data_IF_471135350463
#
_entry.id   IF_471135350463
#
_cell.length_a   1.000
_cell.length_b   1.000
_cell.length_c   1.000
_cell.angle_alpha   90.00
_cell.angle_beta   90.00
_cell.angle_gamma   90.00
#
_symmetry.space_group_name_H-M   'P 1'
#
loop_
_entity.id
_entity.type
_entity.pdbx_description
1 polymer ?
#
# COMPACT_ATOMS: atom_id res chain seq x y z
N UNK A 1 19.83 -3.70 9.17
CA UNK A 1 18.86 -2.90 9.05
C UNK A 1 17.31 -3.38 8.52
N UNK A 2 16.00 -3.07 9.28
CA UNK A 2 14.95 -3.85 8.32
C UNK A 2 14.51 -3.67 6.81
N UNK A 3 15.01 -4.47 6.04
CA UNK A 3 14.91 -4.69 4.77
C UNK A 3 13.55 -3.80 4.16
N UNK A 4 13.70 -3.14 2.82
CA UNK A 4 12.00 -2.43 2.27
C UNK A 4 11.06 -3.75 1.93
N UNK A 5 11.39 -5.26 2.07
CA UNK A 5 10.10 -6.25 2.08
C UNK A 5 9.70 -5.61 3.36
N UNK A 6 10.44 -6.33 4.46
CA UNK A 6 9.60 -6.32 5.54
C UNK A 6 8.69 -5.17 6.10
N UNK A 7 9.47 -3.88 5.34
CA UNK A 7 8.42 -2.39 5.98
C UNK A 7 7.43 -2.32 5.10
N UNK A 8 7.66 -2.83 3.97
CA UNK A 8 6.35 -2.52 3.28
C UNK A 8 5.42 -3.41 3.70
N UNK A 9 5.45 -4.58 4.29
CA UNK A 9 4.96 -5.55 4.59
C UNK A 9 4.30 -4.92 6.13
N UNK A 10 4.93 -4.43 6.60
CA UNK A 10 4.61 -4.26 7.75
C UNK A 10 3.23 -2.61 7.84
N UNK A 11 3.42 -2.01 6.74
CA UNK A 11 2.58 -1.33 6.10
C UNK A 11 1.62 -1.94 5.58
N UNK A 12 1.06 -2.56 4.83
CA UNK A 12 0.73 -3.70 4.43
C UNK A 12 -0.24 -4.35 5.78
N UNK A 13 0.07 -4.63 6.66
CA UNK A 13 -0.41 -5.48 8.15
C UNK A 13 -1.32 -4.30 8.35
N UNK A 14 -0.55 -2.69 8.82
CA UNK A 14 -1.15 -2.18 9.39
C UNK A 14 -2.11 -1.31 8.40
N UNK A 15 -2.52 -1.10 7.28
CA UNK A 15 -3.40 -0.28 6.69
C UNK A 15 -4.53 -1.36 6.56
N UNK A 16 -4.40 -2.68 6.63
CA UNK A 16 -5.16 -3.72 6.02
C UNK A 16 -6.32 -3.79 7.71
N UNK A 17 -5.48 -3.74 8.71
CA UNK A 17 -5.61 -3.93 9.77
C UNK A 17 -6.89 -2.70 10.71
N UNK A 18 -6.09 -1.20 9.92
CA UNK A 18 -6.73 -0.07 10.16
C UNK A 18 -8.23 0.06 9.37
N UNK A 19 -8.03 -0.52 8.35
CA UNK A 19 -9.37 -0.89 7.54
C UNK A 19 -10.45 -1.62 8.09
N UNK A 20 -9.95 -2.54 8.45
CA UNK A 20 -10.99 -3.88 9.30
C UNK A 20 -11.61 -3.16 10.63
N UNK A 21 -10.60 -2.60 11.39
CA UNK A 21 -10.94 -1.17 12.36
C UNK A 21 -12.64 -0.58 12.05
N UNK A 22 -12.26 -0.13 10.97
CA UNK A 22 -13.51 0.67 10.42
C UNK A 22 -14.49 0.12 9.92
N UNK A 23 -14.26 -1.08 9.42
CA UNK A 23 -15.47 -2.35 8.86
C UNK A 23 -16.03 -2.65 10.76
N UNK A 24 -15.76 -2.87 11.58
CA UNK A 24 -16.00 -3.49 12.36
C UNK A 24 -16.05 -2.27 13.49
N UNK A 25 -16.33 -1.26 13.46
CA UNK A 25 -16.83 -0.11 13.95
C UNK A 25 -18.21 0.53 14.33
N UNK A 26 -18.84 0.60 15.25
CA UNK A 26 -19.98 0.59 15.50
C UNK A 26 -21.04 2.06 14.75
N UNK A 27 -22.48 1.86 14.71
CA UNK A 27 -23.00 3.05 13.80
C UNK A 27 -22.80 3.98 14.88
N UNK A 28 -22.04 5.52 14.09
CA UNK A 28 -21.57 6.57 15.11
C UNK A 28 -20.26 6.74 15.68
N UNK A 29 -19.46 5.78 15.20
CA UNK A 29 -17.77 5.60 15.04
C UNK A 29 -17.48 6.91 14.65
N UNK A 30 -17.89 8.02 14.30
CA UNK A 30 -17.79 9.12 13.34
C UNK A 30 -16.00 9.42 13.57
N UNK A 31 -16.11 9.74 14.67
CA UNK A 31 -14.07 10.37 14.99
C UNK A 31 -13.17 9.46 14.84
N UNK A 32 -13.59 7.76 15.40
CA UNK A 32 -12.78 6.92 14.93
C UNK A 32 -12.35 6.73 13.57
N UNK A 33 -13.49 6.65 12.72
CA UNK A 33 -13.66 6.23 11.38
C UNK A 33 -12.38 7.33 10.68
N UNK A 34 -13.19 8.89 10.73
CA UNK A 34 -12.29 9.95 10.51
C UNK A 34 -10.83 9.97 10.65
N UNK A 35 -10.38 9.06 12.34
CA UNK A 35 -9.31 8.92 12.54
C UNK A 35 -7.95 8.15 11.50
N UNK A 36 -8.94 7.03 11.65
CA UNK A 36 -8.14 5.80 10.71
C UNK A 36 -7.92 6.00 9.38
N UNK A 37 -9.20 6.63 8.89
CA UNK A 37 -9.18 6.88 7.60
C UNK A 37 -7.95 7.72 7.05
N UNK A 38 -7.79 8.83 8.16
CA UNK A 38 -6.61 10.19 7.65
C UNK A 38 -4.84 8.92 8.35
N UNK A 39 -5.44 8.37 8.77
CA UNK A 39 -3.96 7.41 9.13
C UNK A 39 -3.37 6.56 7.95
N UNK A 40 -4.74 5.97 7.22
CA UNK A 40 -4.90 5.07 6.41
C UNK A 40 -4.06 5.98 4.80
N UNK A 41 -4.57 6.76 4.50
CA UNK A 41 -4.49 8.18 3.38
C UNK A 41 -2.86 8.46 3.56
N UNK A 42 -2.39 8.75 4.87
CA UNK A 42 -1.63 9.65 4.86
C UNK A 42 -0.32 8.14 4.58
N UNK A 43 -0.50 7.19 5.67
CA UNK A 43 0.07 5.97 5.83
C UNK A 43 0.54 5.36 3.69
N UNK A 44 -0.66 5.34 3.38
CA UNK A 44 -0.56 4.89 1.20
C UNK A 44 0.02 6.10 0.85
N UNK A 45 -0.33 6.93 1.05
CA UNK A 45 0.39 7.82 0.65
C UNK A 45 1.85 8.14 0.01
N UNK A 46 2.63 8.06 1.40
CA UNK A 46 3.90 7.48 1.76
C UNK A 46 4.67 6.08 0.85
N UNK A 47 3.81 5.09 1.35
CA UNK A 47 3.89 3.82 0.74
C UNK A 47 4.35 3.43 -0.77
N UNK A 48 3.28 4.23 -1.29
CA UNK A 48 3.17 3.98 -2.85
C UNK A 48 3.87 5.00 -3.43
N UNK A 49 4.30 6.03 -3.00
CA UNK A 49 4.81 7.02 -3.64
C UNK A 49 6.22 6.37 -3.40
N UNK A 50 6.98 5.67 -2.55
CA UNK A 50 8.00 5.01 -2.58
C UNK A 50 8.70 4.15 -3.69
N UNK A 51 6.99 2.69 -3.57
CA UNK A 51 7.02 1.94 -4.60
C UNK A 51 6.86 2.77 -6.18
N UNK A 52 6.46 3.52 -6.59
CA UNK A 52 6.34 4.42 -7.72
C UNK A 52 7.46 4.87 -8.15
N UNK A 53 8.58 5.31 -7.41
CA UNK A 53 9.57 6.22 -7.40
C UNK A 53 11.00 5.75 -7.39
N UNK A 54 11.40 4.28 -6.65
CA UNK A 54 11.86 3.61 -6.30
C UNK A 54 12.03 2.50 -6.12
N UNK A 55 10.96 1.38 -5.45
CA UNK A 55 10.87 0.06 -5.90
C UNK A 55 10.74 -0.43 -7.08
N UNK A 56 9.78 -0.45 -7.88
CA UNK A 56 9.25 -0.71 -8.92
C UNK A 56 10.30 -0.38 -10.19
N UNK A 57 10.73 0.94 -10.21
CA UNK A 57 12.34 1.09 -11.04
C UNK A 57 13.42 0.29 -10.71
N UNK A 58 13.65 0.21 -9.64
CA UNK A 58 14.81 -0.92 -9.14
C UNK A 58 14.34 -2.08 -9.37
N UNK A 59 12.93 -3.14 -9.05
CA UNK A 59 12.84 -4.26 -9.43
C UNK A 59 13.04 -4.12 -11.29
N UNK A 60 12.54 -3.37 -12.01
CA UNK A 60 12.54 -3.58 -13.30
C UNK A 60 13.47 -3.37 -13.94
N UNK A 61 14.73 -2.51 -13.26
CA UNK A 61 16.47 -2.61 -13.90
C UNK A 61 16.92 -3.90 -13.52
N UNK A 62 16.60 -4.71 -12.23
CA UNK A 62 17.27 -5.64 -11.90
C UNK A 62 16.61 -6.99 -12.85
N UNK A 63 15.54 -7.23 -12.98
CA UNK A 63 14.84 -8.14 -13.54
C UNK A 63 13.87 -7.39 -14.79
N UNK A 64 14.57 -7.42 -16.09
CA UNK A 64 14.40 -6.73 -17.09
C UNK A 64 13.46 -7.54 -18.40
N UNK A 65 12.70 -8.47 -17.96
CA UNK A 65 12.12 -9.49 -18.85
C UNK A 65 10.40 -8.64 -18.76
N UNK A 66 9.60 -9.61 -19.92
CA UNK A 66 8.47 -9.05 -19.69
C UNK A 66 7.34 -9.25 -18.74
N UNK A 67 7.59 -10.13 -17.75
CA UNK A 67 6.80 -10.50 -17.05
C UNK A 67 6.84 -9.41 -15.79
N UNK A 68 8.00 -8.83 -15.61
CA UNK A 68 8.01 -8.11 -14.18
C UNK A 68 7.29 -6.34 -14.95
N UNK A 69 7.54 -6.69 -16.27
CA UNK A 69 6.69 -5.29 -16.67
C UNK A 69 5.35 -5.14 -16.81
N UNK A 70 4.77 -6.40 -16.66
CA UNK A 70 3.24 -6.36 -16.48
C UNK A 70 3.01 -6.53 -15.15
N UNK A 71 3.55 -7.21 -14.13
CA UNK A 71 3.33 -6.94 -12.65
C UNK A 71 3.33 -5.61 -12.32
N UNK A 72 4.44 -5.23 -12.86
CA UNK A 72 4.76 -3.18 -12.85
C UNK A 72 3.54 -2.60 -13.08
N UNK A 73 3.53 -2.73 -14.23
CA UNK A 73 2.07 -1.96 -14.63
C UNK A 73 0.89 -2.23 -14.39
N UNK A 74 0.56 -3.32 -13.84
CA UNK A 74 -0.86 -3.70 -13.15
C UNK A 74 -0.92 -3.05 -11.80
N UNK A 75 0.23 -3.23 -11.15
CA UNK A 75 0.55 -2.81 -9.53
C UNK A 75 0.61 -1.02 -9.83
N UNK A 76 0.80 -0.68 -10.91
CA UNK A 76 0.42 1.20 -10.97
C UNK A 76 -0.64 1.09 -11.42
N UNK A 77 -1.39 0.64 -11.44
CA UNK A 77 -2.96 0.77 -12.45
C UNK A 77 -3.90 0.52 -11.36
N UNK A 78 -3.56 -0.43 -10.13
CA UNK A 78 -3.81 -0.75 -9.11
C UNK A 78 -3.86 0.49 -7.97
N UNK A 79 -2.57 1.22 -7.82
CA UNK A 79 -2.60 2.55 -6.81
C UNK A 79 -3.06 3.53 -7.83
N UNK A 80 -3.44 4.01 -8.71
CA UNK A 80 -4.08 5.01 -8.93
C UNK A 80 -5.90 4.41 -9.07
N UNK A 81 -6.24 3.21 -9.09
CA UNK A 81 -7.46 2.79 -8.67
C UNK A 81 -7.73 2.78 -7.25
N UNK A 82 -6.80 2.78 -6.17
CA UNK A 82 -6.98 2.94 -4.82
C UNK A 82 -7.12 4.45 -4.30
N UNK A 83 -6.13 5.25 -5.18
CA UNK A 83 -5.96 6.64 -4.67
C UNK A 83 -7.24 7.28 -5.35
N UNK A 84 -7.94 6.64 -6.08
CA UNK A 84 -8.99 7.39 -6.69
C UNK A 84 -10.55 6.97 -5.65
N UNK A 85 -10.42 6.04 -5.29
CA UNK A 85 -11.18 5.43 -4.00
C UNK A 85 -10.62 6.56 -2.45
N UNK A 86 -9.88 6.78 -2.49
CA UNK A 86 -9.29 7.26 -1.36
C UNK A 86 -9.90 9.08 -1.41
N UNK A 87 -9.66 9.18 -2.38
CA UNK A 87 -10.41 10.58 -3.19
C UNK A 87 -11.84 11.04 -2.83
N UNK A 88 -12.50 9.52 -3.11
CA UNK A 88 -13.65 10.00 -3.12
C UNK A 88 -14.44 9.70 -1.82
N UNK A 89 -13.46 8.71 -1.33
CA UNK A 89 -13.98 8.35 0.64
C UNK A 89 -13.89 9.13 1.19
N UNK A 90 -12.66 10.21 1.14
CA UNK A 90 -12.36 11.76 1.55
C UNK A 90 -13.81 12.68 1.48
N UNK A 91 -14.04 12.47 0.48
CA UNK A 91 -15.57 13.33 0.44
C UNK A 91 -16.64 12.91 1.34
N UNK A 92 -16.72 11.39 1.63
CA UNK A 92 -17.76 10.83 1.80
C UNK A 92 -18.26 11.46 3.68
N UNK A 93 -19.60 10.97 3.88
CA UNK A 93 -19.65 11.00 5.40
C UNK A 93 -19.55 9.75 6.02
N UNK A 94 -18.57 9.77 6.88
CA UNK A 94 -18.16 8.97 7.91
C UNK A 94 -19.11 8.02 8.14
N UNK A 95 -19.87 8.36 8.23
CA UNK A 95 -21.43 7.71 9.26
C UNK A 95 -22.38 6.95 8.44
N UNK A 96 -22.43 6.76 6.97
CA UNK A 96 -23.26 6.52 5.80
C UNK A 96 -22.83 5.32 5.46
N UNK A 97 -23.96 4.68 5.09
CA UNK A 97 -23.80 3.14 4.62
C UNK A 97 -22.62 3.10 3.16
N UNK A 98 -22.78 4.25 2.74
CA UNK A 98 -22.57 4.40 1.35
C UNK A 98 -20.43 3.91 1.64
N UNK A 99 -20.28 4.94 2.66
CA UNK A 99 -18.62 5.07 3.42
C UNK A 99 -18.12 3.37 3.74
N UNK A 100 -19.17 2.68 3.86
CA UNK A 100 -18.76 1.52 4.93
C UNK A 100 -18.50 0.39 3.54
N UNK A 101 -19.51 0.48 2.49
CA UNK A 101 -19.18 -0.05 1.08
C UNK A 101 -18.08 0.23 0.97
N UNK A 102 -17.90 1.60 0.28
CA UNK A 102 -16.25 2.04 -0.29
C UNK A 102 -15.36 1.56 0.30
N UNK A 103 -15.42 1.70 1.61
CA UNK A 103 -14.05 1.02 2.45
C UNK A 103 -14.16 -1.04 2.05
N UNK A 104 -14.71 -1.43 2.06
CA UNK A 104 -14.80 -2.63 1.61
C UNK A 104 -13.96 -2.80 0.22
N UNK A 105 -14.52 -2.09 -0.35
CA UNK A 105 -14.27 -1.87 -2.13
C UNK A 105 -12.82 -1.82 -1.93
N UNK A 106 -12.31 -0.62 -1.27
CA UNK A 106 -10.94 0.06 -1.14
C UNK A 106 -9.95 -1.30 -0.48
N UNK A 107 -10.41 -2.39 0.58
CA UNK A 107 -9.94 -3.26 0.99
C UNK A 107 -9.64 -4.12 0.29
N UNK A 108 -10.57 -4.42 -0.69
CA UNK A 108 -10.50 -5.81 -1.49
C UNK A 108 -9.41 -5.78 -2.31
N UNK A 109 -9.29 -3.97 -3.14
CA UNK A 109 -8.24 -4.02 -3.58
C UNK A 109 -7.51 -4.07 -3.66
N UNK A 110 -7.12 -3.54 -2.21
CA UNK A 110 -5.77 -3.19 -1.51
C UNK A 110 -5.62 -5.00 -0.75
N UNK A 111 -6.04 -5.63 -0.59
CA UNK A 111 -5.90 -7.41 -0.16
C UNK A 111 -5.05 -7.72 -1.51
N UNK A 112 -6.08 -7.20 -3.18
CA UNK A 112 -5.54 -8.45 -4.11
C UNK A 112 -4.57 -7.84 -4.55
N UNK A 113 -4.00 -6.27 -4.48
CA UNK A 113 -2.52 -5.93 -4.54
C UNK A 113 -1.28 -6.37 -3.99
N UNK A 114 -1.48 -6.25 -2.71
CA UNK A 114 -0.77 -6.59 -1.67
C UNK A 114 -0.48 -8.44 -1.67
N UNK A 115 -1.36 -9.29 -2.38
CA UNK A 115 -1.18 -10.53 -2.41
C UNK A 115 -0.25 -10.76 -3.82
N UNK A 116 -0.47 -9.75 -4.76
CA UNK A 116 0.44 -10.09 -6.10
C UNK A 116 1.63 -9.57 -5.76
N UNK A 117 1.79 -8.37 -5.08
CA UNK A 117 2.98 -7.74 -4.34
C UNK A 117 3.76 -8.97 -3.72
N UNK A 118 2.89 -9.39 -2.45
CA UNK A 118 3.87 -10.38 -1.51
C UNK A 118 3.99 -11.64 -2.01
N UNK A 119 3.29 -12.17 -2.99
CA UNK A 119 3.35 -13.22 -3.12
C UNK A 119 4.25 -13.57 -4.32
N UNK A 120 4.02 -12.98 -5.15
CA UNK A 120 4.98 -12.56 -6.45
C UNK A 120 5.77 -11.82 -6.47
N UNK A 121 5.79 -10.74 -6.63
CA UNK A 121 6.85 -9.86 -6.95
C UNK A 121 8.16 -9.39 -6.11
N UNK A 122 7.69 -9.52 -4.56
CA UNK A 122 8.63 -9.53 -3.87
C UNK A 122 9.72 -10.93 -3.68
N UNK A 123 9.46 -11.86 -4.00
CA UNK A 123 10.17 -13.18 -3.99
C UNK A 123 10.73 -13.31 -4.97
N UNK A 124 10.66 -12.50 -6.41
CA UNK A 124 11.44 -12.25 -7.72
C UNK A 124 12.38 -11.25 -7.00
N UNK A 125 11.68 -10.28 -6.70
CA UNK A 125 12.54 -9.15 -6.39
C UNK A 125 14.00 -9.74 -5.56
N UNK A 126 13.52 -10.63 -4.60
CA UNK A 126 14.89 -10.90 -3.34
C UNK A 126 15.94 -11.99 -4.23
N UNK A 127 15.81 -12.26 -5.65
CA UNK A 127 16.31 -13.03 -6.39
C UNK A 127 17.51 -12.26 -6.94
N UNK A 128 17.04 -11.01 -7.00
CA UNK A 128 17.63 -10.06 -8.02
C UNK A 128 18.33 -9.00 -7.57
N UNK A 129 17.77 -8.45 -6.12
CA UNK A 129 18.30 -7.38 -5.18
C UNK A 129 18.65 -7.93 -4.27
N UNK A 130 20.28 -7.41 -4.13
CA UNK A 130 21.24 -8.45 -2.73
C UNK A 130 19.97 -7.59 -1.62
N UNK A 131 20.74 -8.33 -0.45
CA UNK A 131 20.31 -8.11 0.98
C UNK A 131 20.84 -6.37 1.72
N UNK A 132 22.02 -6.56 0.51
CA UNK A 132 22.85 -4.66 0.85
C UNK A 132 21.49 -4.13 0.82
N UNK A 133 21.46 -3.51 -0.75
CA UNK A 133 20.37 -2.80 -1.38
C UNK A 133 19.26 -2.96 -0.80
N UNK A 134 18.79 -4.18 -0.45
CA UNK A 134 17.12 -3.66 0.17
C UNK A 134 17.63 -3.52 1.49
N UNK A 135 18.78 -3.51 2.29
CA UNK A 135 19.22 -2.57 3.37
C UNK A 135 18.85 -1.10 3.11
N UNK A 136 19.28 -0.14 2.14
CA UNK A 136 19.92 0.59 1.70
C UNK A 136 19.02 1.32 1.42
N UNK A 137 17.40 0.71 0.88
CA UNK A 137 16.28 1.02 0.18
C UNK A 137 15.52 1.25 1.61
N UNK A 138 15.07 -0.30 2.26
CA UNK A 138 15.06 0.67 4.04
C UNK A 138 15.44 1.49 4.11
N UNK A 139 16.59 1.57 4.69
CA UNK A 139 16.80 3.15 5.52
C UNK A 139 16.35 4.00 4.66
N UNK A 140 16.25 4.27 3.32
CA UNK A 140 15.68 5.44 2.35
C UNK A 140 14.22 5.58 2.77
N UNK A 141 13.58 4.60 2.88
CA UNK A 141 12.00 4.53 3.10
C UNK A 141 12.07 5.08 4.49
N UNK A 142 12.60 4.30 5.18
CA UNK A 142 12.52 4.71 7.08
C UNK A 142 12.47 6.63 7.24
N UNK A 143 13.47 6.98 5.99
CA UNK A 143 13.45 8.65 6.18
C UNK A 143 12.75 9.25 5.76
N UNK A 144 12.26 9.02 4.73
CA UNK A 144 10.58 9.37 4.35
C UNK A 144 9.55 9.18 5.17
N UNK A 145 9.21 8.40 5.60
CA UNK A 145 8.82 8.37 6.85
C UNK A 145 8.76 9.24 7.94
N UNK A 146 9.78 9.57 8.59
CA UNK A 146 10.10 10.57 9.02
C UNK A 146 9.75 12.56 8.97
N UNK A 147 9.60 12.76 7.45
CA UNK A 147 8.98 14.10 7.06
C UNK A 147 7.92 14.40 7.34
#
# INVERSE_FOLDING_TARGET
MPTIYKMLHDDHEKVTSALSKILDSSDGAERTREKLFEEIKADLEVHTRFEEEEFYPQFRKEKADSEAREEVRDALSEHEEAKTMLDELSAMDKTSDEFIEKIRELKEALEHHISDEEDEMFPQAQEVIDEKKAEEMGAHYQSLKAD
#
